data_IF_965594590843
#
_entry.id   IF_965594590843
#
_cell.length_a   1.000
_cell.length_b   1.000
_cell.length_c   1.000
_cell.angle_alpha   90.00
_cell.angle_beta   90.00
_cell.angle_gamma   90.00
#
_symmetry.space_group_name_H-M   'P 1'
#
loop_
_entity.id
_entity.type
_entity.pdbx_description
1 polymer ?
#
# COMPACT_ATOMS: atom_id res chain seq x y z
N UNK A 1 7.66 24.80 7.74
CA UNK A 1 7.07 24.29 6.35
C UNK A 1 5.88 23.47 5.96
N UNK A 2 5.82 24.05 4.97
CA UNK A 2 4.12 23.81 4.68
C UNK A 2 2.99 22.31 5.27
N UNK A 3 1.92 23.03 5.72
CA UNK A 3 1.21 21.62 6.31
C UNK A 3 0.93 20.83 4.81
N UNK A 4 1.22 19.95 4.28
CA UNK A 4 1.42 19.07 3.31
C UNK A 4 0.59 17.94 3.52
N UNK A 5 -0.54 18.05 4.86
CA UNK A 5 -1.00 16.55 5.71
C UNK A 5 -2.36 16.17 4.08
N UNK A 6 -1.83 15.40 3.99
CA UNK A 6 -2.27 14.19 2.75
C UNK A 6 -3.43 13.27 3.52
N UNK A 7 -4.21 13.34 3.12
CA UNK A 7 -5.33 12.05 3.96
C UNK A 7 -5.00 10.44 3.34
N UNK A 8 -5.30 9.84 4.08
CA UNK A 8 -4.79 8.58 3.70
C UNK A 8 -5.87 7.92 4.15
N UNK A 9 -6.69 7.19 3.44
CA UNK A 9 -7.68 5.91 4.33
C UNK A 9 -7.22 5.07 3.89
N UNK A 10 -7.12 3.75 4.81
CA UNK A 10 -6.55 2.22 4.83
C UNK A 10 -7.80 1.69 5.41
N UNK A 11 -7.78 -0.05 4.51
CA UNK A 11 -8.38 -0.93 5.53
C UNK A 11 -7.79 -1.79 6.58
N UNK A 12 -7.76 -1.77 7.61
CA UNK A 12 -7.66 -2.49 8.72
C UNK A 12 -8.85 -2.91 8.65
N UNK A 13 -8.82 -4.58 9.99
CA UNK A 13 -9.30 -5.45 10.33
C UNK A 13 -9.34 -4.55 11.65
N UNK A 14 -10.98 -5.21 12.48
CA UNK A 14 -11.32 -4.53 13.38
C UNK A 14 -10.46 -4.62 14.74
N UNK A 15 -9.60 -5.84 15.02
CA UNK A 15 -9.08 -5.71 16.04
C UNK A 15 -8.05 -4.82 16.06
N UNK A 16 -7.47 -4.50 14.94
CA UNK A 16 -6.14 -3.42 14.95
C UNK A 16 -6.32 -1.95 14.86
N UNK A 17 -8.10 -1.90 14.42
CA UNK A 17 -8.82 -0.95 14.69
C UNK A 17 -8.79 -0.52 16.02
N UNK A 18 -9.18 -1.17 17.23
CA UNK A 18 -9.67 -1.13 18.25
C UNK A 18 -8.24 -0.88 19.42
N UNK A 19 -7.01 -1.45 18.90
CA UNK A 19 -5.50 -1.48 19.40
C UNK A 19 -4.81 0.13 19.07
N UNK A 20 -5.32 0.01 18.09
CA UNK A 20 -4.91 1.82 17.57
C UNK A 20 -5.84 2.66 18.02
N UNK A 21 -6.77 2.87 18.22
CA UNK A 21 -7.28 3.92 19.27
C UNK A 21 -6.82 3.57 20.78
N UNK A 22 -6.86 2.47 21.24
CA UNK A 22 -6.61 2.12 22.75
C UNK A 22 -4.74 2.90 22.98
N UNK A 23 -4.34 2.79 21.79
CA UNK A 23 -2.69 3.47 21.72
C UNK A 23 -2.85 5.01 22.15
N UNK A 24 -3.52 5.08 21.18
CA UNK A 24 -4.04 6.52 20.92
C UNK A 24 -4.47 7.41 22.45
N UNK A 25 -5.44 6.43 22.76
CA UNK A 25 -6.20 6.75 24.51
C UNK A 25 -4.54 6.79 25.51
N UNK A 26 -3.94 6.10 25.60
CA UNK A 26 -2.58 5.60 26.16
C UNK A 26 -1.63 6.50 26.33
N UNK A 27 -1.28 6.86 24.62
CA UNK A 27 0.12 7.70 24.43
C UNK A 27 -0.50 9.31 24.22
N UNK A 28 -1.57 9.67 24.38
CA UNK A 28 -1.87 11.49 24.56
C UNK A 28 -1.51 11.91 22.62
N UNK A 29 -1.83 11.26 21.94
CA UNK A 29 -1.31 11.10 19.95
C UNK A 29 -2.57 10.81 19.58
N UNK A 30 -3.03 11.59 18.53
CA UNK A 30 -3.92 11.38 17.61
C UNK A 30 -3.40 9.72 17.09
N UNK A 31 -4.23 9.13 16.27
CA UNK A 31 -4.29 8.08 15.50
C UNK A 31 -3.45 7.94 14.14
N UNK A 32 -3.51 9.73 14.00
CA UNK A 32 -2.71 9.42 12.77
C UNK A 32 -0.93 9.75 13.03
N UNK A 33 -0.97 10.47 14.70
CA UNK A 33 0.41 10.70 14.78
C UNK A 33 1.15 9.01 15.06
N UNK A 34 0.55 7.88 15.67
CA UNK A 34 0.57 6.98 16.06
C UNK A 34 1.11 6.09 15.09
N UNK A 35 -0.14 6.30 13.83
CA UNK A 35 0.35 5.81 12.66
C UNK A 35 1.54 5.94 11.90
N UNK A 36 2.31 7.47 11.70
CA UNK A 36 3.02 8.14 11.31
C UNK A 36 4.07 7.53 11.89
N UNK A 37 4.23 7.30 13.28
CA UNK A 37 5.34 6.57 14.04
C UNK A 37 5.88 4.81 13.59
N UNK A 38 4.81 4.48 13.80
CA UNK A 38 4.76 2.96 13.36
C UNK A 38 5.18 2.86 11.93
N UNK A 39 4.80 3.42 10.87
CA UNK A 39 5.04 3.76 9.21
C UNK A 39 6.71 3.88 9.53
N UNK A 40 6.75 5.14 10.40
CA UNK A 40 8.27 5.29 10.37
C UNK A 40 9.01 4.38 10.71
N UNK A 41 9.41 3.83 11.90
CA UNK A 41 9.81 2.50 12.47
C UNK A 41 9.82 1.61 11.71
N UNK A 42 9.12 0.92 11.10
CA UNK A 42 8.73 0.05 9.90
C UNK A 42 9.42 0.28 8.93
N UNK A 43 9.26 1.20 8.21
CA UNK A 43 10.40 1.89 7.35
C UNK A 43 11.96 1.66 7.47
N UNK A 44 12.24 2.03 8.46
CA UNK A 44 13.56 1.92 8.84
C UNK A 44 13.85 0.45 9.01
N UNK A 45 13.23 -0.27 9.46
CA UNK A 45 13.43 -1.86 9.51
C UNK A 45 13.44 -2.40 7.96
N UNK A 46 12.56 -1.85 7.26
CA UNK A 46 12.29 -2.30 5.89
C UNK A 46 13.22 -1.69 4.82
N UNK A 47 14.16 -0.62 5.52
CA UNK A 47 15.44 -0.14 4.36
C UNK A 47 16.12 -1.05 4.63
N UNK A 48 16.26 -1.65 5.80
CA UNK A 48 17.47 -2.85 5.99
C UNK A 48 16.79 -4.12 5.47
N UNK A 49 15.81 -4.47 5.04
CA UNK A 49 15.69 -5.25 4.33
C UNK A 49 14.97 -5.52 2.82
N UNK A 50 15.34 -4.53 2.68
CA UNK A 50 15.58 -4.10 0.76
C UNK A 50 14.47 -4.44 -0.09
N UNK A 51 13.09 -4.40 -0.08
CA UNK A 51 11.72 -5.02 -0.50
C UNK A 51 12.39 -5.19 -1.90
N UNK A 52 12.38 -5.97 -3.10
CA UNK A 52 12.69 -6.12 -4.11
C UNK A 52 11.10 -6.73 -4.44
N UNK A 53 10.91 -5.46 -5.21
CA UNK A 53 9.46 -5.90 -6.13
C UNK A 53 9.59 -6.97 -7.09
N UNK A 54 8.91 -8.09 -6.83
CA UNK A 54 8.79 -8.96 -7.50
C UNK A 54 8.73 -8.84 -9.37
N UNK A 55 9.74 -8.22 -10.27
CA UNK A 55 9.30 -7.90 -11.00
C UNK A 55 8.63 -9.16 -12.66
N UNK A 56 7.58 -9.94 -11.66
CA UNK A 56 6.27 -10.87 -12.25
C UNK A 56 5.30 -10.37 -12.51
N UNK A 57 5.60 -9.11 -12.64
CA UNK A 57 4.25 -8.75 -13.56
C UNK A 57 4.04 -9.34 -14.87
N UNK A 58 3.34 -10.49 -14.72
CA UNK A 58 3.06 -11.33 -15.56
C UNK A 58 1.94 -10.53 -16.36
N UNK A 59 2.48 -10.01 -17.91
CA UNK A 59 1.78 -9.82 -18.71
C UNK A 59 0.53 -10.48 -19.12
N UNK A 60 -0.40 -10.94 -18.39
CA UNK A 60 -1.61 -11.96 -19.23
C UNK A 60 -2.45 -11.05 -19.73
N UNK A 61 -2.30 -10.53 -21.14
CA UNK A 61 -2.51 -9.98 -22.20
C UNK A 61 -3.33 -10.95 -23.29
N UNK A 62 -3.71 -12.35 -23.49
CA UNK A 62 -4.54 -12.95 -23.78
C UNK A 62 -5.91 -11.93 -24.24
N UNK A 63 -6.29 -11.02 -24.86
CA UNK A 63 -7.33 -10.88 -25.73
C UNK A 63 -7.25 -10.87 -26.98
N UNK A 64 -8.18 -11.92 -27.64
CA UNK A 64 -8.80 -12.40 -28.68
C UNK A 64 -8.57 -10.91 -29.94
N UNK A 65 -7.83 -11.69 -31.12
CA UNK A 65 -8.50 -11.48 -32.10
C UNK A 65 -8.36 -12.67 -33.14
N UNK A 66 -9.81 -12.99 -33.36
CA UNK A 66 -9.73 -14.29 -34.01
C UNK A 66 -9.92 -13.42 -35.72
N UNK A 67 -9.45 -14.32 -36.53
CA UNK A 67 -9.55 -14.71 -37.74
C UNK A 67 -10.12 -13.00 -38.62
N UNK A 68 -9.03 -13.19 -39.55
CA UNK A 68 -9.51 -13.22 -41.30
C UNK A 68 -8.36 -13.18 -42.28
N UNK A 69 -8.15 -14.40 -42.99
CA UNK A 69 -8.19 -14.83 -44.27
C UNK A 69 -7.11 -14.01 -45.12
N UNK A 70 -6.12 -14.65 -45.41
CA UNK A 70 -4.83 -13.89 -46.86
C UNK A 70 -6.04 -13.62 -47.89
N UNK A 71 -6.05 -12.39 -48.84
CA UNK A 71 -6.10 -12.49 -50.53
C UNK A 71 -4.77 -12.03 -50.95
N UNK A 72 -4.20 -12.90 -52.13
CA UNK A 72 -3.45 -12.11 -53.12
C UNK A 72 -3.66 -11.60 -54.04
N UNK A 73 -2.93 -10.78 -54.19
CA UNK A 73 -2.74 -10.59 -55.97
C UNK A 73 -1.51 -10.78 -56.10
#
# INVERSE_FOLDING_TARGET
MPDNAIRLTILIDSETKDKLEELAQKSDLTVSQILRKLLKNHLKDFDALAYKPDASGREDSTVQSGARTQVSE
#
